data_IF_704976381086
#
_entry.id   IF_704976381086
#
_cell.length_a   1.000
_cell.length_b   1.000
_cell.length_c   1.000
_cell.angle_alpha   90.00
_cell.angle_beta   90.00
_cell.angle_gamma   90.00
#
_symmetry.space_group_name_H-M   'P 1'
#
loop_
_entity.id
_entity.type
_entity.pdbx_description
1 polymer ?
#
# COMPACT_ATOMS: atom_id res chain seq x y z
N UNK A 1 -54.24 -33.62 1.44
CA UNK A 1 -53.97 -34.34 0.06
C UNK A 1 -53.06 -32.86 -0.45
N UNK A 2 -51.99 -33.17 -0.06
CA UNK A 2 -50.66 -32.73 -0.05
C UNK A 2 -49.96 -31.07 -1.10
N UNK A 3 -49.75 -30.50 0.04
CA UNK A 3 -49.04 -29.72 -0.52
C UNK A 3 -47.70 -29.49 -1.57
N UNK A 4 -47.65 -29.44 -2.79
CA UNK A 4 -46.09 -29.38 -3.77
C UNK A 4 -45.46 -28.01 -3.33
N UNK A 5 -45.18 -27.20 -2.75
CA UNK A 5 -43.89 -26.33 -2.55
C UNK A 5 -42.54 -27.19 -3.45
N UNK A 6 -42.35 -26.99 -4.37
CA UNK A 6 -41.27 -26.90 -4.85
C UNK A 6 -40.43 -26.08 -4.23
N UNK A 7 -39.49 -26.44 -3.28
CA UNK A 7 -38.22 -25.66 -3.09
C UNK A 7 -37.29 -25.42 -4.08
N UNK A 8 -37.48 -24.37 -4.49
CA UNK A 8 -35.92 -24.17 -5.33
C UNK A 8 -34.74 -24.31 -5.07
N UNK A 9 -33.55 -24.72 -5.27
CA UNK A 9 -32.72 -25.16 -4.23
C UNK A 9 -32.21 -23.11 -4.78
N UNK A 10 -31.94 -22.79 -2.93
CA UNK A 10 -31.26 -21.13 -3.76
C UNK A 10 -30.33 -21.57 -3.88
N UNK A 11 -29.53 -20.46 -5.23
CA UNK A 11 -28.81 -20.21 -6.23
C UNK A 11 -27.50 -20.06 -5.37
N UNK A 12 -26.42 -21.07 -5.77
CA UNK A 12 -24.93 -21.12 -5.62
C UNK A 12 -24.26 -19.60 -5.29
N UNK A 13 -24.17 -19.63 -4.30
CA UNK A 13 -22.93 -18.51 -3.85
C UNK A 13 -21.54 -18.74 -4.36
N UNK A 14 -21.90 -17.89 -5.70
CA UNK A 14 -20.24 -18.20 -6.41
C UNK A 14 -19.60 -17.03 -5.70
N UNK A 15 -18.37 -17.51 -5.28
CA UNK A 15 -17.75 -17.64 -3.77
C UNK A 15 -16.80 -17.11 -4.68
N UNK A 16 -16.08 -15.93 -4.60
CA UNK A 16 -15.26 -15.18 -4.84
C UNK A 16 -14.49 -15.08 -4.04
N UNK A 17 -13.02 -16.20 -4.38
CA UNK A 17 -12.02 -16.30 -2.97
C UNK A 17 -10.91 -14.77 -3.23
N UNK A 18 -10.71 -14.27 -2.10
CA UNK A 18 -9.67 -13.30 -2.19
C UNK A 18 -8.07 -13.34 -1.53
N UNK A 19 -7.20 -13.17 -2.55
CA UNK A 19 -5.93 -13.44 -2.03
C UNK A 19 -5.39 -12.43 -1.82
N UNK A 20 -4.99 -12.60 -0.51
CA UNK A 20 -3.58 -10.82 -0.12
C UNK A 20 -2.21 -11.27 -0.11
N UNK A 21 -1.56 -10.62 -0.69
CA UNK A 21 -0.14 -11.10 -1.32
C UNK A 21 0.85 -9.83 0.00
N UNK A 22 1.07 -10.61 0.90
CA UNK A 22 2.33 -9.52 1.71
C UNK A 22 3.69 -9.61 0.97
N UNK A 23 3.77 -8.36 0.82
CA UNK A 23 5.30 -7.34 -0.03
C UNK A 23 6.05 -7.92 0.55
N UNK A 24 6.35 -7.80 2.09
CA UNK A 24 7.29 -7.93 3.05
C UNK A 24 7.82 -9.23 2.90
N UNK A 25 7.23 -10.09 2.87
CA UNK A 25 7.75 -11.71 3.00
C UNK A 25 7.50 -12.18 1.45
N UNK A 26 6.71 -11.93 0.65
CA UNK A 26 6.34 -12.18 -0.60
C UNK A 26 6.03 -13.31 -0.89
N UNK A 27 4.82 -13.38 -0.22
CA UNK A 27 3.73 -15.03 0.49
C UNK A 27 2.67 -14.43 0.17
N UNK A 28 1.68 -15.71 -0.61
CA UNK A 28 0.18 -15.24 -0.76
C UNK A 28 -0.12 -15.67 0.84
N UNK A 29 -0.78 -15.07 1.10
CA UNK A 29 -1.59 -15.55 2.32
C UNK A 29 -2.94 -16.16 1.63
N UNK A 30 -3.44 -17.21 2.64
CA UNK A 30 -4.33 -18.23 1.89
C UNK A 30 -5.45 -17.80 2.59
N UNK A 31 -6.65 -17.74 1.82
CA UNK A 31 -8.31 -17.41 2.09
C UNK A 31 -8.63 -18.64 3.07
N UNK A 32 -8.81 -18.11 4.29
CA UNK A 32 -9.87 -19.21 5.25
C UNK A 32 -10.79 -19.97 4.31
N UNK A 33 -10.79 -21.17 4.66
CA UNK A 33 -11.75 -22.70 4.41
C UNK A 33 -11.84 -22.96 2.71
N UNK A 34 -10.24 -23.10 2.17
CA UNK A 34 -10.76 -23.63 0.73
C UNK A 34 -9.92 -24.99 0.56
N UNK A 35 -10.83 -26.19 0.21
CA UNK A 35 -11.08 -27.60 -0.23
C UNK A 35 -9.66 -27.87 -1.07
N UNK A 36 -9.21 -26.89 -1.91
CA UNK A 36 -8.29 -27.09 -2.65
C UNK A 36 -7.56 -25.51 -3.38
N UNK A 37 -6.34 -25.30 -2.48
CA UNK A 37 -5.68 -24.30 -2.13
C UNK A 37 -4.96 -24.19 -3.71
N UNK A 38 -4.21 -25.31 -3.98
CA UNK A 38 -2.84 -25.29 -5.13
C UNK A 38 -3.27 -24.91 -6.48
N UNK A 39 -4.22 -24.69 -6.60
CA UNK A 39 -4.88 -24.47 -8.43
C UNK A 39 -4.46 -23.02 -8.28
N UNK A 40 -5.71 -22.50 -7.33
CA UNK A 40 -5.86 -21.48 -6.77
C UNK A 40 -4.64 -20.21 -6.98
N UNK A 41 -3.58 -20.68 -6.03
CA UNK A 41 -2.36 -20.58 -5.40
C UNK A 41 -1.04 -20.06 -6.87
N UNK A 42 -1.10 -20.90 -7.49
CA UNK A 42 -0.75 -20.77 -9.01
C UNK A 42 -1.32 -19.55 -9.79
N UNK A 43 -2.35 -19.43 -10.00
CA UNK A 43 -3.10 -18.28 -10.30
C UNK A 43 -2.77 -17.34 -9.97
N UNK A 44 -2.80 -16.84 -8.69
CA UNK A 44 -2.76 -15.91 -7.26
C UNK A 44 -1.16 -15.50 -7.94
N UNK A 45 -0.14 -16.33 -7.71
CA UNK A 45 0.87 -15.98 -7.47
C UNK A 45 1.57 -15.57 -8.59
N UNK A 46 0.83 -16.10 -10.59
CA UNK A 46 1.78 -15.52 -11.51
C UNK A 46 0.69 -14.33 -11.78
N UNK A 47 -0.39 -13.92 -11.29
CA UNK A 47 -0.69 -12.58 -10.84
C UNK A 47 0.13 -11.24 -10.63
N UNK A 48 0.24 -11.72 -9.54
CA UNK A 48 1.79 -10.82 -8.44
C UNK A 48 2.48 -10.89 -9.04
N UNK A 49 3.36 -12.00 -9.71
CA UNK A 49 4.52 -12.12 -10.42
C UNK A 49 4.70 -11.12 -11.56
N UNK A 50 3.51 -10.88 -12.56
CA UNK A 50 3.48 -10.03 -13.23
C UNK A 50 3.10 -8.74 -12.64
N UNK A 51 2.87 -8.12 -11.43
CA UNK A 51 2.51 -7.23 -11.20
C UNK A 51 3.51 -6.14 -10.44
N UNK A 52 4.20 -7.12 -9.80
CA UNK A 52 5.43 -6.85 -8.63
C UNK A 52 6.41 -7.98 -8.54
N UNK A 53 6.77 -8.95 -9.68
CA UNK A 53 7.83 -9.76 -9.58
C UNK A 53 9.12 -9.64 -9.34
N UNK A 54 9.54 -8.90 -9.68
CA UNK A 54 10.24 -8.04 -9.50
C UNK A 54 10.83 -6.61 -8.55
N UNK A 55 11.93 -6.20 -8.29
CA UNK A 55 12.13 -4.69 -8.11
C UNK A 55 12.25 -3.87 -8.75
N UNK A 56 12.32 -3.81 -10.12
CA UNK A 56 11.69 -3.26 -11.32
C UNK A 56 10.49 -2.76 -11.23
N UNK A 57 9.26 -3.86 -11.74
CA UNK A 57 8.13 -3.78 -11.23
C UNK A 57 7.53 -3.18 -10.05
N UNK A 58 8.04 -3.64 -9.16
CA UNK A 58 7.81 -3.38 -7.67
C UNK A 58 8.17 -1.74 -7.80
N UNK A 59 8.86 -1.32 -8.14
CA UNK A 59 9.06 0.43 -8.56
C UNK A 59 8.13 1.16 -9.22
N UNK A 60 7.64 0.30 -10.27
CA UNK A 60 6.91 0.96 -11.21
C UNK A 60 5.39 1.30 -10.71
N UNK A 61 4.93 -0.03 -9.82
CA UNK A 61 3.62 -0.07 -8.83
C UNK A 61 3.59 1.09 -7.96
N UNK A 62 4.94 1.24 -7.34
CA UNK A 62 4.96 1.91 -6.33
C UNK A 62 4.68 3.54 -6.70
N UNK A 63 5.28 3.48 -8.00
CA UNK A 63 5.45 5.03 -8.82
C UNK A 63 4.02 5.76 -9.26
N UNK A 64 3.34 4.13 -9.67
CA UNK A 64 1.43 4.77 -9.89
C UNK A 64 0.75 4.90 -8.34
N UNK A 65 1.29 4.58 -7.59
CA UNK A 65 0.93 5.23 -6.18
C UNK A 65 -0.04 4.27 -5.56
N UNK A 66 0.36 3.14 -5.79
CA UNK A 66 -0.63 1.50 -5.37
C UNK A 66 -0.05 1.09 -3.91
N UNK A 67 0.60 1.95 -3.35
CA UNK A 67 1.55 1.84 -2.37
C UNK A 67 1.08 3.05 -1.42
N UNK A 68 1.24 3.04 -0.02
CA UNK A 68 1.05 3.66 1.31
C UNK A 68 2.22 4.16 1.29
N UNK A 69 2.80 5.56 2.03
CA UNK A 69 3.74 5.91 2.49
C UNK A 69 4.25 4.46 3.78
N UNK A 70 3.49 3.83 4.43
CA UNK A 70 4.17 3.32 5.52
C UNK A 70 4.40 1.25 4.36
N UNK A 71 3.24 1.01 3.56
CA UNK A 71 3.92 0.13 3.07
C UNK A 71 5.23 0.04 2.26
N UNK A 72 5.66 1.57 1.65
CA UNK A 72 7.12 1.63 1.16
C UNK A 72 7.98 1.83 2.54
N UNK A 73 7.93 2.23 3.21
CA UNK A 73 8.35 1.99 4.93
C UNK A 73 8.83 0.60 5.07
N UNK A 74 7.66 -0.29 5.22
CA UNK A 74 7.73 -1.50 5.24
C UNK A 74 9.24 -2.26 4.88
N UNK A 75 9.32 -1.93 3.50
CA UNK A 75 9.86 -2.67 2.76
C UNK A 75 11.53 -2.58 2.51
N UNK A 76 11.87 -1.32 3.33
CA UNK A 76 13.38 -1.10 3.35
C UNK A 76 14.07 -1.76 4.92
N UNK A 77 15.36 -1.87 4.46
CA UNK A 77 15.58 -2.26 6.81
C UNK A 77 15.82 -1.47 6.95
N UNK A 78 15.27 -1.27 8.74
CA UNK A 78 15.54 -0.27 9.27
C UNK A 78 15.98 0.94 9.27
N UNK A 79 17.50 1.08 9.27
CA UNK A 79 18.04 2.49 8.78
C UNK A 79 17.44 2.91 7.89
N UNK A 80 17.52 2.37 6.99
CA UNK A 80 17.15 2.90 5.51
C UNK A 80 15.79 3.27 5.51
N UNK A 81 14.50 2.79 6.97
CA UNK A 81 13.14 3.04 6.76
C UNK A 81 13.28 4.38 8.05
N UNK A 82 13.88 4.37 8.42
CA UNK A 82 13.93 5.72 9.33
C UNK A 82 14.85 7.05 8.58
N UNK A 83 15.67 6.48 7.61
CA UNK A 83 16.05 7.84 6.98
C UNK A 83 14.59 8.23 6.19
N UNK A 84 14.20 7.24 5.26
CA UNK A 84 12.97 7.50 4.12
C UNK A 84 11.62 8.33 4.89
N UNK A 85 11.29 7.82 6.34
CA UNK A 85 10.51 8.18 6.96
C UNK A 85 10.86 9.85 7.63
N UNK A 86 11.79 10.03 8.06
CA UNK A 86 12.64 11.18 8.47
C UNK A 86 12.07 12.24 6.90
N UNK A 87 12.80 12.00 5.77
CA UNK A 87 12.83 12.73 4.69
C UNK A 87 10.93 12.98 4.07
N UNK A 88 10.10 12.20 4.14
CA UNK A 88 8.62 12.53 4.16
C UNK A 88 8.03 13.59 4.99
N UNK A 89 8.88 13.11 6.37
CA UNK A 89 8.39 14.12 7.16
C UNK A 89 9.10 15.71 7.32
N UNK A 90 9.89 15.74 7.06
CA UNK A 90 10.41 16.86 5.83
C UNK A 90 9.23 17.59 4.86
N UNK A 91 9.24 16.45 3.87
CA UNK A 91 8.32 16.92 3.00
C UNK A 91 6.78 17.35 3.19
N UNK A 92 6.25 16.83 3.91
CA UNK A 92 4.82 16.93 4.57
C UNK A 92 4.82 18.14 5.67
N UNK A 93 6.05 18.53 6.07
CA UNK A 93 6.45 19.98 6.87
C UNK A 93 6.09 20.95 5.23
N UNK A 94 6.80 21.01 4.97
CA UNK A 94 7.07 22.12 3.57
C UNK A 94 5.83 22.11 2.78
N UNK A 95 4.80 21.08 2.48
CA UNK A 95 3.52 21.17 2.41
C UNK A 95 2.67 22.12 2.76
N UNK A 96 2.69 22.04 4.54
CA UNK A 96 2.15 22.31 5.47
C UNK A 96 2.00 24.06 5.62
N UNK A 97 3.66 24.16 5.06
CA UNK A 97 4.22 25.73 4.96
C UNK A 97 3.65 26.55 4.27
N UNK A 98 3.60 26.17 3.35
CA UNK A 98 3.03 26.66 1.87
C UNK A 98 1.27 26.87 2.33
N UNK A 99 0.84 25.88 2.91
CA UNK A 99 -0.79 25.85 2.96
C UNK A 99 -0.90 27.07 3.60
N UNK A 100 -0.03 26.87 4.83
CA UNK A 100 -0.74 28.29 5.56
C UNK A 100 -0.18 29.81 4.95
N UNK A 101 0.81 29.91 4.27
CA UNK A 101 1.16 30.96 3.09
C UNK A 101 0.37 30.97 2.20
N UNK A 102 -0.58 30.44 2.09
CA UNK A 102 -1.68 30.96 0.70
C UNK A 102 -2.85 31.15 1.58
N UNK A 103 -3.34 31.08 2.82
CA UNK A 103 -4.13 32.20 4.04
C UNK A 103 -5.56 31.07 4.05
N UNK A 104 -5.28 29.41 3.82
CA UNK A 104 -6.60 28.88 3.98
C UNK A 104 -5.52 28.42 5.50
N UNK A 105 -6.20 28.89 6.47
CA UNK A 105 -6.03 28.11 7.75
C UNK A 105 -6.69 26.79 7.96
N UNK A 106 -5.84 25.80 7.94
CA UNK A 106 -5.30 24.56 8.83
C UNK A 106 -6.70 24.62 9.78
N UNK A 107 -8.03 23.53 9.48
CA UNK A 107 -8.92 23.44 10.91
C UNK A 107 -8.31 22.87 12.12
N UNK A 108 -8.85 23.62 13.17
CA UNK A 108 -8.51 23.65 14.63
C UNK A 108 -8.73 22.36 15.20
N UNK A 109 -9.59 21.02 14.44
CA UNK A 109 -9.81 19.66 14.78
C UNK A 109 -8.89 19.01 13.55
N UNK A 110 -7.65 19.86 12.32
CA UNK A 110 -7.13 18.96 12.08
C UNK A 110 -5.69 19.40 11.79
N UNK A 111 -5.06 20.66 12.42
CA UNK A 111 -3.92 20.77 12.86
C UNK A 111 -3.51 19.98 13.82
N UNK A 112 -2.35 19.11 13.24
CA UNK A 112 -1.15 19.05 14.02
C UNK A 112 -0.73 20.33 15.09
N UNK A 113 -1.16 20.11 16.35
CA UNK A 113 -1.08 20.93 17.33
C UNK A 113 0.35 20.97 17.83
N UNK A 114 1.55 20.08 17.74
CA UNK A 114 2.74 19.90 17.33
C UNK A 114 3.68 20.89 16.37
N UNK A 115 4.47 20.55 16.72
CA UNK A 115 6.17 21.75 15.76
C UNK A 115 6.36 20.11 14.57
N UNK A 116 5.79 19.20 14.93
CA UNK A 116 6.38 17.77 14.11
C UNK A 116 5.25 17.07 13.10
N UNK A 117 4.01 17.61 13.26
CA UNK A 117 2.87 17.16 12.18
C UNK A 117 2.43 17.76 11.32
N UNK A 118 2.17 17.33 10.31
CA UNK A 118 1.72 18.22 9.61
C UNK A 118 0.03 18.36 9.53
N UNK A 119 0.11 19.26 8.42
CA UNK A 119 -1.89 19.61 8.37
C UNK A 119 -2.31 18.42 7.33
N UNK A 120 -3.43 17.65 8.13
CA UNK A 120 -4.55 16.61 7.47
C UNK A 120 -4.85 17.31 5.76
N UNK A 121 -5.78 18.41 5.72
CA UNK A 121 -6.27 19.20 4.73
C UNK A 121 -5.29 19.50 3.37
N UNK A 122 -3.83 20.00 3.58
CA UNK A 122 -2.97 20.03 2.86
C UNK A 122 -2.41 18.55 2.53
N UNK A 123 -2.25 17.53 3.12
CA UNK A 123 -1.81 16.70 2.25
C UNK A 123 -3.05 15.82 1.72
N UNK A 124 -3.88 16.18 2.33
CA UNK A 124 -5.89 15.95 1.06
C UNK A 124 -5.39 16.22 -0.17
N UNK A 125 -5.51 17.86 0.03
CA UNK A 125 -5.72 18.40 -1.56
C UNK A 125 -4.48 18.43 -2.71
N UNK A 126 -3.92 17.79 -1.74
CA UNK A 126 -2.47 17.07 -2.60
C UNK A 126 -1.67 15.93 -2.95
N UNK A 127 -2.83 14.97 -2.53
CA UNK A 127 -2.73 13.46 -2.27
C UNK A 127 -1.77 12.54 -3.11
N UNK A 128 -2.32 13.08 -4.61
CA UNK A 128 -1.76 12.93 -5.73
C UNK A 128 -0.05 13.19 -5.98
N UNK A 129 0.22 14.36 -5.40
CA UNK A 129 1.71 14.84 -5.39
C UNK A 129 2.48 14.16 -4.15
N UNK A 130 1.77 13.89 -3.63
CA UNK A 130 2.19 13.11 -1.93
C UNK A 130 2.67 11.93 -2.36
N UNK A 131 1.29 11.00 -3.44
CA UNK A 131 1.94 9.80 -2.84
C UNK A 131 2.75 9.24 -3.86
N UNK A 132 2.98 10.49 -5.26
CA UNK A 132 4.10 10.67 -6.28
C UNK A 132 5.46 10.63 -5.19
N UNK A 133 5.75 11.87 -4.45
CA UNK A 133 6.48 11.89 -3.63
C UNK A 133 7.34 10.80 -3.09
N UNK A 134 5.98 10.65 -2.33
CA UNK A 134 6.43 9.05 -1.25
C UNK A 134 7.34 8.01 -2.04
N UNK A 135 6.23 7.56 -3.47
CA UNK A 135 7.12 6.72 -4.29
C UNK A 135 8.78 6.99 -4.88
N UNK A 136 8.99 8.18 -5.55
CA UNK A 136 10.42 8.85 -5.58
C UNK A 136 11.02 8.38 -4.31
N UNK A 137 11.09 9.11 -3.42
CA UNK A 137 11.86 9.00 -2.33
C UNK A 137 12.08 7.95 -1.99
N UNK A 138 11.18 6.52 -1.53
CA UNK A 138 11.58 5.48 -1.85
C UNK A 138 12.32 4.74 -2.97
N UNK A 139 12.34 5.29 -4.17
CA UNK A 139 12.73 4.64 -5.09
C UNK A 139 14.28 4.89 -5.04
N UNK A 140 14.58 6.05 -4.88
CA UNK A 140 16.34 6.41 -4.95
C UNK A 140 16.88 5.04 -3.73
N UNK A 141 16.25 5.22 -2.65
CA UNK A 141 16.49 4.46 -1.41
C UNK A 141 16.85 2.81 -1.63
N UNK A 142 15.29 2.21 -2.32
CA UNK A 142 14.87 0.92 -2.92
C UNK A 142 15.95 0.09 -4.42
N UNK A 143 16.23 1.38 -5.01
CA UNK A 143 17.50 1.11 -6.54
C UNK A 143 18.67 0.02 -5.64
N UNK A 144 18.92 0.30 -4.35
CA UNK A 144 20.15 -0.48 -4.16
C UNK A 144 19.48 -1.64 -3.06
N UNK A 145 20.06 -2.93 -3.51
CA UNK A 145 19.57 -3.99 -2.74
C UNK A 145 19.83 -4.07 -1.53
N UNK A 146 21.34 -3.54 -0.75
CA UNK A 146 21.22 -3.78 0.75
C UNK A 146 20.51 -2.69 1.35
N UNK A 147 19.50 -1.68 0.63
CA UNK A 147 18.40 -1.30 1.34
C UNK A 147 16.96 -1.91 1.82
N UNK A 148 17.15 -3.11 1.16
CA UNK A 148 15.91 -3.74 1.03
C UNK A 148 15.83 -5.10 1.89
N UNK A 149 14.66 -5.68 2.26
CA UNK A 149 14.08 -6.30 2.86
C UNK A 149 14.42 -7.52 2.36
N UNK A 150 15.32 -8.81 2.99
CA UNK A 150 15.32 -10.07 2.55
C UNK A 150 14.89 -10.54 1.60
N UNK A 151 13.40 -10.20 1.24
CA UNK A 151 12.91 -10.98 -0.20
C UNK A 151 12.94 -9.99 -1.10
N UNK A 152 13.50 -9.05 -1.44
CA UNK A 152 13.63 -8.20 -2.64
C UNK A 152 15.03 -7.66 -2.98
N UNK A 153 15.77 -8.38 -1.95
CA UNK A 153 17.68 -8.01 -2.42
C UNK A 153 18.00 -8.89 -3.94
N UNK A 154 17.22 -9.60 -4.58
CA UNK A 154 17.60 -10.02 -6.15
C UNK A 154 17.92 -9.24 -7.06
#
# INVERSE_FOLDING_TARGET
>A
MDNNGSVRPESEKDGCLKYEFNLETRTILEPDNVERPFLHDAVAKNYFDKLVGTPGKLMDFAWEGNLSKLDLASLLLSEKREIYLDVCARFEKALTETCAAKGNPCPEDGCAVSEEEACLNALLETREVCTRAYASMWIHLFINPENRVPAWRN
#
